data_IF_378149483337
#
_entry.id   IF_378149483337
#
_cell.length_a   1.000
_cell.length_b   1.000
_cell.length_c   1.000
_cell.angle_alpha   90.00
_cell.angle_beta   90.00
_cell.angle_gamma   90.00
#
_symmetry.space_group_name_H-M   'P 1'
#
loop_
_entity.id
_entity.type
_entity.pdbx_description
1 polymer ?
#
# COMPACT_ATOMS: atom_id res chain seq x y z
N UNK A 1 43.61 8.86 -41.34
CA UNK A 1 44.17 9.73 -41.57
C UNK A 1 43.92 11.06 -39.99
N UNK A 2 45.20 11.18 -40.07
CA UNK A 2 45.84 12.42 -39.13
C UNK A 2 44.66 12.74 -37.67
N UNK A 3 45.78 12.52 -36.94
CA UNK A 3 46.72 13.01 -35.82
C UNK A 3 46.52 14.79 -35.36
N UNK A 4 46.30 14.34 -33.67
CA UNK A 4 47.61 15.24 -33.08
C UNK A 4 46.93 16.45 -32.81
N UNK A 5 47.20 16.89 -31.17
CA UNK A 5 48.25 16.67 -30.38
C UNK A 5 47.38 17.50 -29.02
N UNK A 6 47.92 16.98 -27.40
CA UNK A 6 48.71 17.48 -26.99
C UNK A 6 49.15 19.17 -26.25
N UNK A 7 49.18 19.41 -25.28
CA UNK A 7 50.18 19.08 -24.19
C UNK A 7 50.11 19.57 -22.76
N UNK A 8 50.03 18.65 -21.69
CA UNK A 8 51.52 18.52 -20.67
C UNK A 8 51.69 20.18 -19.65
N UNK A 9 51.54 19.19 -18.38
CA UNK A 9 52.40 19.42 -17.50
C UNK A 9 52.20 19.54 -15.72
N UNK A 10 52.98 18.65 -15.07
CA UNK A 10 53.37 18.11 -14.46
C UNK A 10 54.41 19.24 -13.24
N UNK A 11 54.15 18.59 -12.11
CA UNK A 11 55.33 18.79 -11.03
C UNK A 11 54.25 18.52 -9.92
N UNK A 12 55.10 17.47 -8.98
CA UNK A 12 56.15 16.99 -8.26
C UNK A 12 56.20 18.30 -7.18
N UNK A 13 56.44 17.70 -5.68
CA UNK A 13 57.37 16.57 -5.26
C UNK A 13 57.11 17.19 -3.90
N UNK A 14 56.80 15.74 -2.54
CA UNK A 14 57.60 15.67 -1.45
C UNK A 14 58.24 16.80 -0.60
N UNK A 15 57.98 16.20 0.83
CA UNK A 15 58.64 15.07 1.32
C UNK A 15 58.14 15.19 3.05
N UNK A 16 58.29 14.29 3.88
CA UNK A 16 57.83 13.37 5.28
C UNK A 16 58.10 14.31 6.35
N UNK A 17 57.36 13.56 7.53
CA UNK A 17 57.68 13.11 8.99
C UNK A 17 57.97 13.83 10.28
N UNK A 18 57.34 13.72 10.55
CA UNK A 18 57.83 13.48 11.99
C UNK A 18 56.75 13.85 13.79
N UNK A 19 56.62 12.72 14.40
CA UNK A 19 55.93 12.99 15.68
C UNK A 19 57.27 12.64 16.49
N UNK A 20 57.09 12.09 18.01
CA UNK A 20 56.31 13.19 18.83
C UNK A 20 57.00 14.05 20.13
N UNK A 21 56.33 14.34 20.95
CA UNK A 21 56.36 14.40 22.63
C UNK A 21 54.98 14.87 23.42
N UNK A 22 54.94 14.17 24.26
CA UNK A 22 54.45 14.32 25.58
C UNK A 22 54.22 16.12 26.60
N UNK A 23 53.06 16.15 27.04
CA UNK A 23 53.14 16.65 28.13
C UNK A 23 51.26 16.67 28.63
N UNK A 24 51.20 15.94 29.91
CA UNK A 24 49.94 16.05 30.70
C UNK A 24 50.03 17.12 32.03
N UNK A 25 49.44 18.05 31.70
CA UNK A 25 48.89 18.72 33.36
C UNK A 25 47.24 19.58 33.03
N UNK A 26 46.68 19.23 34.11
CA UNK A 26 45.86 20.20 34.72
C UNK A 26 44.31 20.38 34.58
N UNK A 27 43.00 20.12 35.06
CA UNK A 27 42.34 20.93 35.75
C UNK A 27 41.21 21.19 34.67
N UNK A 28 40.34 20.46 35.64
CA UNK A 28 38.54 20.96 35.66
C UNK A 28 38.00 22.11 35.32
N UNK A 29 37.62 22.55 33.96
CA UNK A 29 36.73 23.56 34.05
C UNK A 29 35.30 23.13 33.20
N UNK A 30 34.07 23.07 33.56
CA UNK A 30 32.84 22.50 32.77
C UNK A 30 32.27 23.14 31.26
N UNK A 31 32.72 22.66 30.13
CA UNK A 31 31.25 22.93 29.74
C UNK A 31 31.00 21.77 28.79
N UNK A 32 29.69 21.30 28.43
CA UNK A 32 29.21 20.22 27.41
C UNK A 32 29.94 21.09 25.73
N UNK A 33 30.65 20.57 25.47
CA UNK A 33 31.01 21.22 23.90
C UNK A 33 30.09 20.51 22.87
N UNK A 34 29.07 21.66 22.26
CA UNK A 34 27.92 21.01 21.46
C UNK A 34 28.76 21.14 20.19
N UNK A 35 29.00 20.06 19.77
CA UNK A 35 29.70 19.81 18.04
C UNK A 35 29.38 20.43 17.03
N UNK A 36 27.89 20.68 17.15
CA UNK A 36 27.02 21.44 15.59
C UNK A 36 26.88 22.54 15.70
N UNK A 37 28.39 23.42 15.82
CA UNK A 37 28.20 24.69 15.13
C UNK A 37 29.12 24.92 14.00
N UNK A 38 28.38 25.65 13.13
CA UNK A 38 29.40 25.89 11.76
C UNK A 38 30.80 27.13 11.75
N UNK A 39 31.49 26.35 11.80
CA UNK A 39 33.05 27.18 11.72
C UNK A 39 33.06 29.03 11.33
N UNK A 40 32.04 29.52 10.78
CA UNK A 40 31.75 31.01 10.73
C UNK A 40 31.00 31.43 11.81
N UNK A 41 30.78 31.13 12.85
CA UNK A 41 30.36 31.85 13.80
C UNK A 41 28.54 32.57 13.74
N UNK A 42 28.05 32.60 12.81
CA UNK A 42 26.49 32.42 12.30
C UNK A 42 25.38 31.58 13.39
N UNK A 43 25.45 31.89 14.36
CA UNK A 43 24.15 31.35 14.58
C UNK A 43 22.77 31.66 13.70
N UNK A 44 22.16 30.37 13.50
CA UNK A 44 20.77 30.28 13.01
C UNK A 44 20.01 30.17 13.23
N UNK A 45 19.43 31.24 13.67
CA UNK A 45 17.76 31.54 14.22
C UNK A 45 16.96 30.72 13.61
N UNK A 46 16.83 28.94 12.85
CA UNK A 46 15.60 28.58 12.97
C UNK A 46 14.66 28.64 13.64
N UNK A 47 13.71 29.65 13.70
CA UNK A 47 12.05 29.67 14.67
C UNK A 47 11.80 28.31 14.35
N UNK A 48 11.17 28.07 15.45
CA UNK A 48 10.26 26.82 15.67
C UNK A 48 9.18 26.54 14.81
N UNK A 49 8.88 27.24 14.01
CA UNK A 49 7.33 27.42 13.58
C UNK A 49 7.77 27.08 12.08
N UNK A 50 9.03 27.33 11.34
CA UNK A 50 10.03 26.66 10.28
C UNK A 50 10.56 25.36 10.25
N UNK A 51 10.60 25.01 11.54
CA UNK A 51 10.96 23.41 11.85
C UNK A 51 9.55 22.61 11.76
N UNK A 52 8.59 22.81 12.30
CA UNK A 52 6.95 22.34 11.93
C UNK A 52 6.71 22.07 10.52
N UNK A 53 7.08 22.69 9.73
CA UNK A 53 6.89 22.65 8.40
C UNK A 53 7.80 21.63 7.04
N UNK A 54 8.55 21.10 7.90
CA UNK A 54 9.39 19.92 7.73
C UNK A 54 9.21 18.61 8.42
N UNK A 55 8.09 18.46 8.71
CA UNK A 55 7.60 16.90 9.61
C UNK A 55 6.30 17.09 8.83
N UNK A 56 6.36 16.55 7.76
CA UNK A 56 4.71 16.08 6.77
C UNK A 56 4.77 15.13 7.65
N UNK A 57 3.96 14.57 9.03
CA UNK A 57 3.31 14.02 9.62
C UNK A 57 2.65 12.68 8.80
N UNK A 58 2.62 11.69 8.73
CA UNK A 58 2.04 10.89 7.73
C UNK A 58 0.13 10.83 8.43
N UNK A 59 -0.16 10.70 7.15
CA UNK A 59 -1.66 10.27 7.52
C UNK A 59 -2.04 9.59 8.49
N UNK A 60 -1.21 8.20 8.21
CA UNK A 60 -1.27 7.02 9.21
C UNK A 60 0.12 7.13 9.88
N UNK A 61 0.16 7.43 11.50
CA UNK A 61 1.48 6.63 11.60
C UNK A 61 1.57 5.25 11.61
N UNK A 62 2.51 4.72 10.81
CA UNK A 62 3.04 3.19 10.17
C UNK A 62 2.97 2.39 11.39
N UNK A 63 4.07 2.90 12.91
CA UNK A 63 4.45 1.73 13.86
C UNK A 63 3.49 1.99 14.61
N UNK A 64 3.09 2.95 14.99
CA UNK A 64 1.76 3.16 16.22
C UNK A 64 0.74 2.23 15.44
N UNK A 65 0.05 2.43 14.29
CA UNK A 65 -0.66 1.29 13.56
C UNK A 65 -0.52 -0.06 13.66
N UNK A 66 0.90 -0.29 13.16
CA UNK A 66 0.79 -1.82 13.22
C UNK A 66 1.23 -2.66 14.31
N UNK A 67 2.03 -1.62 15.41
CA UNK A 67 1.80 -1.94 16.79
C UNK A 67 0.34 -2.39 17.68
N UNK A 68 -0.33 -1.42 17.60
CA UNK A 68 -1.93 -1.37 17.85
C UNK A 68 -2.80 -2.30 16.59
N UNK A 69 -2.99 -2.46 15.69
CA UNK A 69 -2.84 -4.03 14.88
C UNK A 69 -2.90 -5.36 15.55
N UNK A 70 -1.45 -5.30 15.81
CA UNK A 70 -0.83 -6.75 16.31
C UNK A 70 -1.44 -6.86 17.52
N UNK A 71 -1.58 -6.41 18.15
CA UNK A 71 -1.88 -6.12 19.88
C UNK A 71 -3.46 -6.38 19.79
N UNK A 72 -4.13 -5.74 18.43
CA UNK A 72 -5.58 -6.69 18.76
C UNK A 72 -5.82 -7.56 17.37
N UNK A 73 -4.95 -8.16 16.92
CA UNK A 73 -5.37 -8.98 15.63
C UNK A 73 -5.83 -9.85 15.73
N UNK A 74 -6.31 -10.83 16.75
CA UNK A 74 -6.66 -11.93 17.68
C UNK A 74 -8.11 -11.30 17.40
N UNK A 75 -8.50 -9.87 17.72
CA UNK A 75 -9.87 -9.68 17.88
C UNK A 75 -10.52 -9.42 16.38
N UNK A 76 -9.78 -9.48 15.13
CA UNK A 76 -10.77 -9.84 14.03
C UNK A 76 -10.78 -11.36 14.15
N UNK A 77 -11.61 -11.82 14.81
CA UNK A 77 -12.68 -13.11 14.43
C UNK A 77 -14.03 -13.07 14.01
N UNK A 78 -14.31 -13.73 12.91
CA UNK A 78 -15.96 -13.34 12.44
C UNK A 78 -17.19 -14.37 13.70
N UNK A 79 -16.45 -15.12 13.74
CA UNK A 79 -17.29 -15.87 14.77
C UNK A 79 -16.30 -16.16 16.25
N UNK A 80 -17.46 -16.17 17.24
CA UNK A 80 -16.53 -16.44 19.08
C UNK A 80 -15.55 -17.55 18.77
N UNK A 81 -16.06 -18.68 17.86
CA UNK A 81 -15.32 -20.12 18.21
C UNK A 81 -13.87 -19.85 16.47
N UNK A 82 -13.89 -18.83 16.09
CA UNK A 82 -13.03 -18.51 15.13
C UNK A 82 -11.48 -18.56 15.80
N UNK A 83 -10.85 -19.33 15.47
CA UNK A 83 -8.92 -19.31 16.00
C UNK A 83 -8.42 -18.50 15.19
N UNK A 84 -8.11 -17.20 15.33
CA UNK A 84 -7.18 -16.55 14.73
C UNK A 84 -5.79 -17.02 14.93
N UNK A 85 -4.70 -17.29 13.96
CA UNK A 85 -3.32 -17.71 14.09
C UNK A 85 -2.87 -16.49 14.09
N UNK A 86 -1.18 -16.52 14.48
CA UNK A 86 -0.66 -15.56 15.32
C UNK A 86 -0.35 -14.68 14.06
N UNK A 87 -0.22 -13.30 14.10
CA UNK A 87 0.40 -12.53 12.97
C UNK A 87 1.71 -12.85 12.99
N UNK A 88 2.04 -13.23 11.85
CA UNK A 88 3.23 -14.14 11.37
C UNK A 88 3.99 -12.32 10.54
N UNK A 89 5.64 -12.59 10.28
CA UNK A 89 6.53 -11.52 10.07
C UNK A 89 5.75 -11.06 8.55
N UNK A 90 5.60 -12.50 7.63
CA UNK A 90 5.23 -11.77 6.26
C UNK A 90 4.32 -10.49 6.22
N UNK A 91 2.85 -11.29 7.39
CA UNK A 91 1.73 -10.51 7.33
C UNK A 91 2.09 -8.92 7.77
N UNK A 92 2.91 -8.95 8.95
CA UNK A 92 3.10 -7.39 9.33
C UNK A 92 4.09 -6.80 8.13
N UNK A 93 4.87 -7.20 7.47
CA UNK A 93 5.48 -6.74 6.19
C UNK A 93 4.77 -6.56 5.00
N UNK A 94 3.69 -7.40 4.68
CA UNK A 94 2.46 -6.80 3.88
C UNK A 94 1.59 -5.54 4.78
N UNK A 95 1.13 -6.07 5.25
CA UNK A 95 0.54 -4.62 6.29
C UNK A 95 1.05 -3.28 6.20
N UNK A 96 2.29 -3.40 6.82
CA UNK A 96 3.41 -2.24 6.55
C UNK A 96 3.44 -1.75 5.26
N UNK A 97 3.42 -2.33 4.10
CA UNK A 97 3.79 -1.88 2.81
C UNK A 97 1.86 -1.50 2.42
N UNK A 98 1.10 -1.96 2.91
CA UNK A 98 -0.03 -1.24 2.98
C UNK A 98 -0.08 -0.03 2.70
N UNK A 99 -0.15 0.13 4.39
CA UNK A 99 0.08 1.28 5.31
C UNK A 99 0.80 2.90 4.47
N UNK A 100 2.01 2.05 4.59
CA UNK A 100 2.98 3.18 3.65
C UNK A 100 2.13 3.72 2.16
N UNK A 101 1.85 2.52 1.66
CA UNK A 101 0.65 3.21 0.26
C UNK A 101 0.01 3.93 0.61
N UNK A 102 -1.04 3.81 1.28
CA UNK A 102 -2.13 4.64 1.50
C UNK A 102 -1.66 5.96 2.04
N UNK A 103 -0.76 6.39 2.87
CA UNK A 103 -0.13 7.44 3.08
C UNK A 103 0.14 8.30 1.76
N UNK A 104 1.55 7.44 0.98
CA UNK A 104 1.78 7.59 -0.29
C UNK A 104 0.70 8.41 -1.21
N UNK A 105 -0.67 7.93 -1.46
CA UNK A 105 -1.75 7.55 -2.83
C UNK A 105 -2.34 8.68 -2.04
N UNK A 106 -2.98 9.52 -0.95
CA UNK A 106 -3.53 10.03 -0.07
C UNK A 106 -2.12 11.65 -0.29
N UNK A 107 -1.04 11.73 -0.32
CA UNK A 107 -0.32 12.88 -0.50
C UNK A 107 0.21 12.74 -2.29
N UNK A 108 0.01 12.02 -3.07
CA UNK A 108 0.25 12.41 -4.18
C UNK A 108 -1.19 12.71 -4.97
N UNK A 109 -2.57 12.15 -4.46
CA UNK A 109 -3.47 12.47 -4.96
C UNK A 109 -4.83 13.43 -4.16
N UNK A 110 -4.40 14.56 -4.42
CA UNK A 110 -5.24 15.60 -3.49
C UNK A 110 -6.89 15.54 -4.14
N UNK A 111 -7.52 15.02 -5.32
CA UNK A 111 -8.19 14.83 -5.68
C UNK A 111 -9.50 13.30 -4.77
N UNK A 112 -8.60 12.97 -4.22
CA UNK A 112 -9.25 11.48 -2.96
C UNK A 112 -9.13 12.35 -1.56
N UNK A 113 -9.61 12.93 -1.21
CA UNK A 113 -10.07 13.31 0.12
C UNK A 113 -9.88 11.97 0.99
N UNK A 114 -8.98 11.73 1.94
CA UNK A 114 -8.85 11.14 2.82
C UNK A 114 -9.83 10.85 4.04
N UNK A 115 -10.18 9.69 4.29
CA UNK A 115 -11.93 9.77 5.26
C UNK A 115 -11.72 8.37 5.72
N UNK A 116 -11.96 8.40 7.39
CA UNK A 116 -11.44 7.37 8.44
C UNK A 116 -12.27 5.92 7.91
N UNK A 117 -13.56 6.44 7.61
CA UNK A 117 -14.55 5.43 7.42
C UNK A 117 -14.10 4.44 5.92
N UNK A 118 -13.65 5.50 4.90
CA UNK A 118 -13.48 4.71 3.37
C UNK A 118 -12.06 3.73 3.85
N UNK A 119 -11.17 4.25 4.43
CA UNK A 119 -9.81 3.54 4.62
C UNK A 119 -10.33 2.13 5.52
N UNK A 120 -11.11 2.00 6.81
CA UNK A 120 -11.58 1.37 7.27
C UNK A 120 -11.71 0.46 6.74
N UNK A 121 -12.77 0.20 5.56
CA UNK A 121 -13.29 -0.23 4.86
C UNK A 121 -12.80 -1.05 4.09
N UNK A 122 -11.71 -0.07 3.44
CA UNK A 122 -10.46 -0.65 2.65
C UNK A 122 -9.38 -1.93 3.33
N UNK A 123 -9.29 -1.53 4.65
CA UNK A 123 -8.49 -2.36 5.15
C UNK A 123 -9.31 -4.11 5.81
N UNK A 124 -10.54 -3.76 6.03
CA UNK A 124 -10.96 -4.79 6.00
C UNK A 124 -11.30 -5.76 5.05
N UNK A 125 -11.96 -4.95 3.84
CA UNK A 125 -11.93 -5.88 2.31
C UNK A 125 -10.66 -6.14 2.29
N UNK A 126 -9.07 -5.52 2.20
CA UNK A 126 -7.90 -6.39 1.75
C UNK A 126 -7.36 -6.89 3.16
N UNK A 127 -8.20 -7.62 4.20
CA UNK A 127 -7.93 -8.05 5.49
C UNK A 127 -8.56 -9.55 5.01
N UNK A 128 -9.89 -9.09 4.32
CA UNK A 128 -10.69 -10.14 3.72
C UNK A 128 -10.32 -11.02 2.74
N UNK A 129 -9.97 -10.49 1.62
CA UNK A 129 -9.81 -11.02 0.05
C UNK A 129 -8.39 -10.96 0.34
N UNK A 130 -7.25 -10.35 0.56
CA UNK A 130 -6.06 -10.70 0.77
C UNK A 130 -5.41 -11.65 1.86
N UNK A 131 -6.33 -12.63 2.31
CA UNK A 131 -5.82 -13.86 3.64
C UNK A 131 -6.22 -15.20 3.28
N UNK A 132 -4.50 -15.62 3.59
CA UNK A 132 -5.28 -17.25 2.88
C UNK A 132 -4.24 -18.07 4.16
N UNK A 133 -5.19 -18.80 5.04
CA UNK A 133 -4.20 -20.14 5.95
C UNK A 133 -4.08 -18.87 7.33
N UNK A 134 -2.36 -18.83 7.15
CA UNK A 134 -2.01 -18.35 8.26
C UNK A 134 -1.82 -16.99 7.50
N UNK A 135 -1.55 -16.57 6.33
CA UNK A 135 -0.85 -15.35 6.18
C UNK A 135 -1.87 -14.32 6.05
N UNK A 136 -2.02 -13.11 6.44
CA UNK A 136 -3.30 -12.16 6.01
C UNK A 136 -2.21 -11.34 5.53
N UNK A 137 -3.54 -10.41 4.46
CA UNK A 137 -2.72 -9.06 3.72
C UNK A 137 -1.82 -9.42 2.43
N UNK A 138 -1.69 -11.40 2.54
CA UNK A 138 -0.33 -11.73 1.57
C UNK A 138 -0.96 -12.02 0.64
N UNK A 139 -2.17 -12.57 0.02
CA UNK A 139 -2.84 -13.51 -1.06
C UNK A 139 -3.29 -11.97 -2.45
N UNK A 140 -2.46 -11.42 -2.97
CA UNK A 140 -2.27 -10.86 -3.72
C UNK A 140 -3.11 -11.47 -5.42
N UNK A 141 -2.57 -12.83 -5.36
CA UNK A 141 -3.24 -13.24 -6.69
C UNK A 141 -4.51 -14.64 -6.07
N UNK A 142 -5.37 -14.80 -7.03
CA UNK A 142 -6.23 -15.39 -6.89
C UNK A 142 -5.65 -16.89 -7.06
N UNK A 143 -6.10 -17.80 -5.90
CA UNK A 143 -5.46 -18.95 -6.11
C UNK A 143 -6.22 -20.17 -6.62
N UNK A 144 -5.43 -21.12 -7.41
CA UNK A 144 -5.96 -22.03 -8.36
C UNK A 144 -6.41 -23.44 -7.54
N UNK A 145 -5.75 -23.59 -6.48
CA UNK A 145 -5.26 -24.70 -5.74
C UNK A 145 -5.53 -25.89 -6.27
N UNK A 146 -5.20 -27.39 -6.50
CA UNK A 146 -4.72 -28.00 -7.41
C UNK A 146 -5.32 -27.99 -8.36
N UNK A 147 -5.98 -27.43 -9.33
CA UNK A 147 -6.25 -27.45 -10.60
C UNK A 147 -5.87 -26.54 -11.34
N UNK A 148 -4.38 -25.86 -10.60
CA UNK A 148 -3.68 -25.05 -11.62
C UNK A 148 -4.54 -23.95 -12.27
N UNK A 149 -3.66 -23.96 -13.69
CA UNK A 149 -4.76 -23.15 -14.92
C UNK A 149 -6.27 -23.01 -15.14
N UNK A 150 -6.35 -24.37 -15.37
CA UNK A 150 -7.42 -25.05 -15.24
C UNK A 150 -8.62 -24.43 -14.42
N UNK A 151 -8.23 -23.94 -12.96
CA UNK A 151 -9.26 -23.49 -12.27
C UNK A 151 -10.05 -21.65 -12.69
N UNK A 152 -9.28 -21.21 -13.67
CA UNK A 152 -9.32 -20.04 -14.28
C UNK A 152 -10.33 -19.98 -15.56
N UNK A 153 -10.60 -21.45 -15.86
CA UNK A 153 -10.83 -21.72 -17.71
C UNK A 153 -12.95 -21.09 -17.37
N UNK A 154 -13.46 -20.98 -16.19
CA UNK A 154 -14.43 -20.41 -15.58
C UNK A 154 -14.56 -18.19 -16.42
N UNK A 155 -13.28 -18.32 -16.34
CA UNK A 155 -13.06 -16.49 -16.83
C UNK A 155 -12.52 -16.91 -18.20
N UNK A 156 -12.77 -17.69 -19.08
CA UNK A 156 -12.02 -17.92 -20.26
C UNK A 156 -13.41 -17.87 -21.47
N UNK A 157 -12.95 -17.55 -22.46
CA UNK A 157 -14.14 -17.29 -23.61
C UNK A 157 -13.81 -18.74 -24.72
N UNK A 158 -12.76 -19.37 -24.89
CA UNK A 158 -12.76 -20.51 -25.13
C UNK A 158 -13.01 -21.97 -24.24
N UNK A 159 -11.91 -21.94 -22.92
CA UNK A 159 -12.13 -23.00 -22.21
C UNK A 159 -12.99 -23.54 -21.15
N UNK A 160 -13.91 -22.13 -21.16
CA UNK A 160 -14.98 -22.32 -19.96
C UNK A 160 -16.08 -22.95 -20.39
N UNK A 161 -16.85 -23.99 -19.35
CA UNK A 161 -17.09 -25.28 -19.27
C UNK A 161 -18.80 -25.14 -20.41
N UNK A 162 -19.11 -23.66 -19.93
CA UNK A 162 -20.88 -23.46 -20.60
C UNK A 162 -20.52 -21.88 -21.30
N UNK A 163 -21.99 -21.91 -22.56
CA UNK A 163 -21.37 -20.35 -23.23
C UNK A 163 -22.02 -19.68 -22.54
N UNK A 164 -22.87 -19.66 -21.53
CA UNK A 164 -23.07 -18.39 -20.11
C UNK A 164 -21.59 -18.01 -19.76
N UNK A 165 -20.63 -19.09 -19.63
CA UNK A 165 -19.36 -18.42 -19.18
C UNK A 165 -18.41 -17.63 -20.29
N UNK A 166 -18.45 -18.77 -21.28
CA UNK A 166 -17.97 -18.10 -22.44
C UNK A 166 -18.35 -16.66 -22.95
N UNK A 167 -20.05 -16.21 -22.80
CA UNK A 167 -20.36 -14.67 -22.70
C UNK A 167 -19.64 -14.13 -21.95
N UNK A 168 -20.15 -14.25 -20.62
CA UNK A 168 -19.70 -13.77 -19.55
C UNK A 168 -18.33 -13.18 -19.90
N UNK A 169 -17.29 -13.92 -19.77
CA UNK A 169 -15.59 -13.74 -20.66
C UNK A 169 -15.69 -12.62 -21.30
N UNK A 170 -16.07 -12.73 -23.20
CA UNK A 170 -16.24 -11.77 -23.90
C UNK A 170 -16.97 -10.70 -23.67
N UNK A 171 -18.06 -10.76 -22.77
CA UNK A 171 -18.63 -9.40 -22.21
C UNK A 171 -17.66 -8.68 -21.02
N UNK A 172 -16.77 -9.04 -20.62
CA UNK A 172 -15.65 -8.29 -19.77
C UNK A 172 -14.84 -8.33 -20.22
N UNK A 173 -14.35 -8.34 -21.56
CA UNK A 173 -13.24 -8.14 -22.24
C UNK A 173 -12.20 -9.38 -23.18
N UNK A 174 -12.66 -9.98 -21.78
CA UNK A 174 -11.71 -11.75 -22.21
C UNK A 174 -12.10 -12.35 -24.02
N UNK A 175 -11.03 -12.01 -24.82
CA UNK A 175 -11.52 -12.04 -26.24
C UNK A 175 -10.58 -14.07 -26.86
N UNK A 176 -9.37 -14.11 -26.07
CA UNK A 176 -8.50 -15.09 -26.54
C UNK A 176 -8.27 -16.24 -25.32
N UNK A 177 -8.34 -17.60 -26.50
CA UNK A 177 -7.94 -18.47 -25.39
C UNK A 177 -6.83 -18.01 -24.09
N UNK A 178 -6.81 -18.43 -22.94
CA UNK A 178 -5.91 -18.08 -21.90
C UNK A 178 -5.90 -17.29 -21.22
N UNK A 179 -6.95 -15.82 -21.45
CA UNK A 179 -7.16 -14.46 -20.99
C UNK A 179 -7.96 -15.15 -20.11
N UNK A 180 -8.58 -15.75 -19.22
CA UNK A 180 -8.93 -16.28 -18.28
C UNK A 180 -7.89 -16.32 -17.42
N UNK A 181 -6.78 -17.58 -17.37
CA UNK A 181 -5.54 -17.00 -16.39
C UNK A 181 -5.25 -15.89 -16.72
N UNK A 182 -4.80 -15.17 -17.46
CA UNK A 182 -3.99 -13.92 -18.16
C UNK A 182 -4.57 -12.92 -17.21
N UNK A 183 -6.11 -12.32 -17.11
CA UNK A 183 -6.56 -11.82 -16.17
C UNK A 183 -7.46 -12.30 -15.23
N UNK A 184 -6.92 -13.13 -14.15
CA UNK A 184 -7.38 -13.29 -13.34
C UNK A 184 -7.50 -12.39 -12.19
N UNK A 185 -7.94 -12.52 -10.67
CA UNK A 185 -7.58 -11.58 -9.79
C UNK A 185 -6.20 -11.54 -9.25
N UNK A 186 -6.48 -10.24 -8.83
CA UNK A 186 -4.39 -9.73 -8.40
C UNK A 186 -5.04 -8.61 -7.69
N UNK A 187 -4.22 -8.43 -6.52
CA UNK A 187 -4.21 -7.82 -5.71
C UNK A 187 -5.03 -7.49 -4.42
N UNK A 188 -5.16 -6.38 -3.77
CA UNK A 188 -5.73 -6.28 -2.68
C UNK A 188 -7.91 -6.84 -2.80
N UNK A 189 -7.59 -6.48 -3.86
CA UNK A 189 -9.12 -6.80 -3.94
C UNK A 189 -9.43 -7.38 -5.42
N UNK A 190 -8.76 -8.45 -5.89
CA UNK A 190 -8.71 -9.37 -7.44
C UNK A 190 -9.06 -8.87 -8.08
N UNK A 191 -8.66 -7.70 -8.21
CA UNK A 191 -9.04 -7.20 -10.00
C UNK A 191 -8.92 -8.08 -11.12
N UNK A 192 -10.20 -8.53 -11.83
CA UNK A 192 -9.97 -9.60 -12.99
C UNK A 192 -10.64 -9.09 -13.85
N UNK A 193 -10.78 -9.90 -15.04
CA UNK A 193 -11.25 -9.48 -16.49
C UNK A 193 -10.33 -8.25 -17.07
N UNK A 194 -10.23 -8.79 -18.60
CA UNK A 194 -9.18 -7.53 -19.80
C UNK A 194 -9.88 -6.32 -19.67
N UNK A 195 -11.25 -6.18 -19.81
CA UNK A 195 -11.56 -4.68 -19.36
C UNK A 195 -11.09 -4.14 -18.16
N UNK A 196 -11.46 -4.16 -17.18
CA UNK A 196 -10.66 -3.77 -15.61
C UNK A 196 -9.42 -3.87 -15.49
N UNK A 197 -8.61 -4.34 -15.90
CA UNK A 197 -6.85 -4.35 -16.46
C UNK A 197 -7.01 -2.90 -17.42
N UNK A 198 -8.01 -3.01 -18.34
CA UNK A 198 -7.50 -1.53 -19.53
C UNK A 198 -7.87 -0.73 -18.79
N UNK A 199 -9.21 -0.62 -18.09
CA UNK A 199 -9.52 0.93 -17.31
C UNK A 199 -8.45 1.20 -16.38
N UNK A 200 -7.53 0.05 -15.54
CA UNK A 200 -6.23 0.51 -14.41
C UNK A 200 -5.67 0.80 -15.04
N UNK A 201 -5.14 0.54 -16.32
CA UNK A 201 -4.38 0.87 -17.72
C UNK A 201 -4.34 2.49 -17.56
N UNK A 202 -5.60 2.55 -18.64
CA UNK A 202 -5.55 3.95 -18.99
C UNK A 202 -5.40 4.68 -17.82
N UNK A 203 -5.66 4.76 -16.27
CA UNK A 203 -6.20 5.73 -15.60
C UNK A 203 -4.51 5.94 -14.87
N UNK A 204 -3.55 4.10 -14.61
CA UNK A 204 -2.89 4.84 -14.12
C UNK A 204 -1.39 5.32 -14.53
N UNK A 205 -1.84 5.14 -16.52
CA UNK A 205 -0.59 5.16 -17.49
C UNK A 205 0.26 3.74 -17.54
N UNK A 206 -0.15 2.88 -16.55
CA UNK A 206 0.90 1.75 -16.54
C UNK A 206 0.24 0.64 -17.31
N UNK A 207 0.89 -0.43 -17.81
CA UNK A 207 0.31 -1.25 -18.70
C UNK A 207 0.29 -2.81 -18.34
N UNK A 208 -1.16 -2.63 -17.56
CA UNK A 208 -1.49 -3.85 -17.05
C UNK A 208 -1.89 -4.90 -17.60
N UNK A 209 -2.38 -4.60 -19.09
CA UNK A 209 -3.03 -5.72 -20.07
C UNK A 209 -2.19 -6.58 -20.80
N UNK A 210 -0.60 -5.82 -20.89
CA UNK A 210 0.63 -6.75 -21.27
C UNK A 210 1.40 -7.44 -20.16
N UNK A 211 1.31 -6.75 -18.59
CA UNK A 211 2.28 -7.41 -17.99
C UNK A 211 0.90 -6.89 -16.67
N UNK A 212 -0.02 -8.18 -16.23
CA UNK A 212 -1.28 -8.28 -15.60
C UNK A 212 -0.51 -8.21 -14.61
N UNK A 213 0.80 -9.18 -13.93
CA UNK A 213 1.12 -9.17 -12.57
C UNK A 213 1.57 -7.94 -12.07
N UNK A 214 1.69 -7.09 -12.51
CA UNK A 214 1.89 -5.91 -11.58
C UNK A 214 0.79 -5.64 -10.81
N UNK A 215 -0.70 -5.97 -11.04
CA UNK A 215 -1.59 -5.19 -10.51
C UNK A 215 -1.72 -6.14 -9.29
N UNK A 216 -0.68 -7.32 -8.93
CA UNK A 216 -0.36 -8.01 -7.27
C UNK A 216 0.67 -7.12 -6.70
N UNK A 217 1.75 -6.15 -6.81
CA UNK A 217 2.41 -5.60 -6.44
C UNK A 217 1.75 -4.03 -5.65
N UNK A 218 1.40 -4.24 -4.31
CA UNK A 218 1.81 -3.44 -3.75
C UNK A 218 1.67 -1.86 -4.02
N UNK A 219 2.92 -1.43 -4.90
CA UNK A 219 2.75 -0.41 -5.25
C UNK A 219 1.47 0.11 -6.44
N UNK A 220 1.12 -0.50 -7.05
CA UNK A 220 -0.51 -0.70 -8.15
C UNK A 220 -1.65 -1.24 -7.26
N UNK A 221 -1.35 -2.38 -6.14
CA UNK A 221 -2.90 -3.03 -5.76
C UNK A 221 -3.54 -2.02 -4.47
N UNK A 222 -2.88 -1.21 -4.20
CA UNK A 222 -3.50 -0.03 -2.90
C UNK A 222 -3.54 1.10 -3.74
N UNK A 223 -3.42 1.82 -4.99
CA UNK A 223 -3.84 2.93 -5.68
C UNK A 223 -5.58 2.11 -5.94
N UNK A 224 -5.09 0.74 -7.26
CA UNK A 224 -6.23 0.24 -7.66
C UNK A 224 -7.41 0.34 -6.73
N UNK A 225 -7.58 -0.57 -5.63
CA UNK A 225 -7.79 -1.14 -4.30
C UNK A 225 -8.72 0.75 -4.28
N UNK A 226 -8.35 2.16 -3.79
CA UNK A 226 -8.60 2.98 -3.19
C UNK A 226 -9.52 3.49 -4.27
N UNK A 227 -8.54 3.91 -5.67
CA UNK A 227 -9.72 4.44 -7.01
C UNK A 227 -10.68 3.64 -7.24
N UNK A 228 -10.56 2.61 -7.55
CA UNK A 228 -11.71 1.56 -8.08
C UNK A 228 -13.10 1.52 -6.74
N UNK A 229 -12.54 1.52 -5.92
CA UNK A 229 -13.52 1.70 -4.43
C UNK A 229 -14.40 3.50 -4.39
N UNK A 230 -13.11 3.92 -4.50
CA UNK A 230 -14.08 5.65 -4.90
C UNK A 230 -14.82 5.90 -6.28
N UNK A 231 -14.29 5.40 -7.63
CA UNK A 231 -15.09 5.63 -8.34
C UNK A 231 -15.82 4.51 -8.62
N UNK A 232 -15.89 3.21 -8.37
CA UNK A 232 -17.42 2.13 -8.42
C UNK A 232 -16.72 1.12 -9.97
N UNK A 233 -15.42 1.53 -10.04
CA UNK A 233 -15.02 0.82 -11.04
C UNK A 233 -14.95 -1.03 -11.45
N UNK A 234 -15.30 -1.44 -9.93
CA UNK A 234 -15.33 -2.92 -9.95
C UNK A 234 -17.10 -3.71 -10.14
N UNK A 235 -17.62 -2.71 -9.74
CA UNK A 235 -19.40 -3.07 -9.59
C UNK A 235 -20.52 -2.15 -9.92
N UNK A 236 -19.80 -0.83 -10.24
CA UNK A 236 -20.57 0.39 -10.35
C UNK A 236 -20.87 0.92 -9.19
N UNK A 237 -20.81 0.01 -7.97
CA UNK A 237 -20.93 0.43 -6.87
C UNK A 237 -19.96 1.40 -5.79
N UNK A 238 -19.88 2.28 -5.46
CA UNK A 238 -18.45 3.41 -4.80
C UNK A 238 -18.87 3.64 -3.59
N UNK A 239 -18.00 3.89 -2.69
CA UNK A 239 -17.62 3.71 -1.15
C UNK A 239 -18.59 5.28 -0.52
N UNK A 240 -18.41 6.58 -1.72
CA UNK A 240 -19.33 7.47 -1.21
C UNK A 240 -20.87 7.24 -1.40
N UNK A 241 -21.33 6.30 -2.01
CA UNK A 241 -23.01 5.92 -1.70
C UNK A 241 -23.30 5.40 -0.63
N UNK A 242 -22.36 4.56 0.38
CA UNK A 242 -23.15 3.92 1.85
C UNK A 242 -22.01 4.37 2.85
N UNK A 243 -21.45 5.36 2.61
CA UNK A 243 -20.84 5.80 3.25
C UNK A 243 -20.52 7.88 3.82
N UNK A 244 -21.13 8.30 4.12
CA UNK A 244 -21.21 9.70 3.90
C UNK A 244 -21.86 10.07 5.38
N UNK A 245 -22.01 11.49 5.52
CA UNK A 245 -21.71 12.31 6.66
C UNK A 245 -23.07 11.57 7.89
N UNK A 246 -23.85 11.52 7.51
CA UNK A 246 -25.09 11.11 8.21
C UNK A 246 -25.13 9.61 8.24
N UNK A 247 -24.30 8.52 7.15
CA UNK A 247 -24.84 7.22 7.61
C UNK A 247 -23.54 6.51 7.06
N UNK A 248 -22.85 5.70 8.23
CA UNK A 248 -21.83 4.56 7.91
C UNK A 248 -22.16 3.28 7.86
N UNK A 249 -22.45 3.04 6.56
CA UNK A 249 -22.80 1.44 5.92
C UNK A 249 -21.86 0.57 5.29
N UNK A 250 -21.23 -0.29 6.55
CA UNK A 250 -19.55 -0.94 6.05
C UNK A 250 -20.53 -2.18 5.52
N UNK A 251 -21.81 -2.50 6.07
CA UNK A 251 -22.77 -3.71 5.40
C UNK A 251 -22.87 -3.44 4.09
N UNK A 252 -23.73 -2.50 3.77
CA UNK A 252 -23.98 -2.27 2.17
C UNK A 252 -22.51 -2.37 1.59
N UNK A 253 -21.99 -1.34 1.52
CA UNK A 253 -20.60 -1.11 1.29
C UNK A 253 -19.82 -2.42 0.45
N UNK A 254 -20.26 -3.93 0.93
CA UNK A 254 -19.61 -4.74 0.40
C UNK A 254 -19.98 -4.98 -1.30
N UNK A 255 -21.30 -4.17 -1.59
CA UNK A 255 -21.94 -3.85 -2.98
C UNK A 255 -20.54 -3.21 -3.67
N UNK A 256 -19.55 -2.71 -3.24
CA UNK A 256 -18.41 -1.84 -4.31
C UNK A 256 -17.75 -3.03 -5.00
N UNK A 257 -17.17 -4.03 -4.11
CA UNK A 257 -16.54 -5.44 -4.43
C UNK A 257 -17.51 -6.20 -5.22
N UNK A 258 -18.03 -6.95 -4.10
CA UNK A 258 -19.12 -8.13 -4.55
C UNK A 258 -20.29 -8.00 -4.10
N UNK A 259 -21.06 -8.52 -4.33
CA UNK A 259 -22.95 -8.62 -3.82
C UNK A 259 -22.85 -8.36 -2.35
N UNK A 260 -23.42 -9.33 -1.54
CA UNK A 260 -23.51 -9.32 -0.09
C UNK A 260 -22.58 -10.37 1.15
N UNK A 261 -22.32 -11.25 -0.26
CA UNK A 261 -21.37 -12.17 0.43
C UNK A 261 -19.61 -11.87 1.85
N UNK A 262 -19.70 -12.16 2.49
CA UNK A 262 -19.21 -12.28 3.65
C UNK A 262 -19.27 -10.16 4.57
N UNK A 263 -20.85 -10.01 3.94
CA UNK A 263 -20.58 -9.04 4.66
C UNK A 263 -20.77 -8.00 5.97
N UNK A 264 -21.34 -8.84 6.81
CA UNK A 264 -21.04 -8.47 7.86
C UNK A 264 -19.56 -8.95 8.56
N UNK A 265 -19.34 -9.95 8.41
CA UNK A 265 -17.66 -10.10 9.04
C UNK A 265 -16.35 -8.90 8.17
N UNK A 266 -16.93 -8.56 6.97
CA UNK A 266 -15.88 -7.21 6.82
C UNK A 266 -16.61 -6.19 7.33
N UNK A 267 -18.15 -5.71 7.90
CA UNK A 267 -18.17 -4.95 8.30
C UNK A 267 -18.06 -4.48 9.86
N UNK A 268 -17.72 -5.68 10.74
CA UNK A 268 -17.07 -5.77 11.88
C UNK A 268 -15.72 -5.62 11.82
N UNK A 269 -14.68 -5.88 10.70
CA UNK A 269 -13.64 -6.08 10.53
C UNK A 269 -12.85 -4.49 10.48
N UNK A 270 -14.13 -3.33 9.89
CA UNK A 270 -13.83 -2.59 9.28
C UNK A 270 -13.96 -1.59 10.56
N UNK A 271 -14.74 -1.72 11.36
CA UNK A 271 -14.99 -0.98 13.24
C UNK A 271 -14.14 -0.89 13.83
N UNK A 272 -13.74 -2.74 13.89
CA UNK A 272 -11.78 -2.41 14.58
C UNK A 272 -10.62 -2.03 13.89
N UNK A 273 -11.08 -1.56 12.37
CA UNK A 273 -9.99 -0.75 11.65
C UNK A 273 -10.16 0.63 12.12
N UNK A 274 -11.54 1.16 11.97
CA UNK A 274 -12.44 2.57 12.82
C UNK A 274 -11.58 2.51 14.15
N UNK A 275 -11.40 1.95 15.07
CA UNK A 275 -11.31 2.36 16.52
C UNK A 275 -9.83 2.37 16.47
N UNK A 276 -8.76 1.24 15.42
CA UNK A 276 -7.35 1.61 15.52
C UNK A 276 -6.88 2.54 15.31
N UNK A 277 -7.70 3.25 13.51
CA UNK A 277 -7.19 4.29 13.19
C UNK A 277 -7.49 5.61 14.42
N UNK A 278 -8.39 5.68 14.53
CA UNK A 278 -8.45 6.65 15.24
C UNK A 278 -7.39 6.97 16.40
N UNK A 279 -7.39 6.35 17.11
CA UNK A 279 -6.00 5.93 18.42
C UNK A 279 -4.42 5.78 17.20
N UNK A 280 -4.00 6.10 15.83
CA UNK A 280 -3.38 5.77 15.19
C UNK A 280 -2.95 6.72 13.76
N UNK A 281 -4.16 7.40 13.61
CA UNK A 281 -4.17 8.55 12.73
C UNK A 281 -4.45 9.65 12.64
N UNK A 282 -4.45 10.75 11.49
CA UNK A 282 -5.01 12.05 11.57
C UNK A 282 -6.11 12.12 10.58
N UNK A 283 -6.73 10.81 9.91
CA UNK A 283 -6.88 10.83 9.51
C UNK A 283 -8.63 11.41 10.01
N UNK A 284 -9.02 12.54 8.76
CA UNK A 284 -10.52 12.85 8.66
C UNK A 284 -11.87 11.83 9.01
N UNK A 285 -12.77 12.71 9.64
CA UNK A 285 -14.33 12.28 9.81
C UNK A 285 -15.14 13.11 8.77
N UNK A 286 -14.68 14.05 8.29
CA UNK A 286 -15.29 14.96 7.02
C UNK A 286 -15.36 13.99 5.75
N UNK A 287 -16.97 14.59 5.24
CA UNK A 287 -16.63 14.39 3.68
C UNK A 287 -17.23 15.91 3.39
#
# INVERSE_FOLDING_TARGET
MKKVAEAQSKQTANTKHQTPNTNQTGANTTTPKLSNLSTDGKAWFIHPIALFNFVSLDLIDVESFLTKYESEHKNFKANEKDVVSDFNQKSKDSLRGIIKRINLFYKEHEEFKPNIYYVSYMLATARWEATWGRDFFCALEERSGSLGKAYFNKYDPVLASNESLKKRAKNNGNTEEGDGYKYRGRGLVHLTWKNNYKKASDYFGIDFVDQPDKAAELDYAVPIMIWGMMKGIFTGGKLPRYIYKSHIDYKAARAVINKNDSADNIAFFARQFESILRATSNLTEEF
#
